data_IF_630443677023
#
_entry.id   IF_630443677023
#
_cell.length_a   1.000
_cell.length_b   1.000
_cell.length_c   1.000
_cell.angle_alpha   90.00
_cell.angle_beta   90.00
_cell.angle_gamma   90.00
#
_symmetry.space_group_name_H-M   'P 1'
#
loop_
_entity.id
_entity.type
_entity.pdbx_description
1 polymer ?
#
# COMPACT_ATOMS: atom_id res chain seq x y z
N UNK A 1 -12.43 20.50 -11.62
CA UNK A 1 -12.39 19.48 -10.94
C UNK A 1 -11.18 18.97 -10.76
N UNK A 2 -10.37 18.89 -9.95
CA UNK A 2 -8.87 18.46 -9.18
C UNK A 2 -8.49 17.28 -9.71
N UNK A 3 -7.75 17.12 -10.79
CA UNK A 3 -7.22 15.97 -11.03
C UNK A 3 -6.51 15.04 -10.08
N UNK A 4 -7.40 13.59 -10.18
CA UNK A 4 -6.39 12.90 -9.64
C UNK A 4 -4.84 12.78 -9.52
N UNK A 5 -3.80 13.10 -9.23
CA UNK A 5 -2.37 12.81 -9.65
C UNK A 5 -1.59 11.45 -9.03
N UNK A 6 -2.21 11.21 -7.63
CA UNK A 6 -1.61 9.94 -7.22
C UNK A 6 -2.34 9.26 -6.04
N UNK A 7 -2.03 8.77 -5.30
CA UNK A 7 -2.42 7.79 -3.83
C UNK A 7 -1.24 7.90 -2.93
N UNK A 8 -2.43 8.05 -1.56
CA UNK A 8 -0.70 7.89 -0.85
C UNK A 8 -1.57 6.94 0.36
N UNK A 9 -0.95 5.65 0.97
CA UNK A 9 -1.10 4.86 1.95
C UNK A 9 -0.22 4.79 3.34
N UNK A 10 -0.47 4.73 4.22
CA UNK A 10 0.23 4.45 5.62
C UNK A 10 1.17 3.56 5.22
N UNK A 11 2.13 3.19 5.48
CA UNK A 11 3.55 2.13 6.01
C UNK A 11 4.06 2.60 6.89
N UNK A 12 3.88 1.45 7.72
CA UNK A 12 5.18 1.89 9.00
C UNK A 12 6.35 2.01 8.81
N UNK A 13 6.76 2.85 9.67
CA UNK A 13 8.48 3.16 9.65
C UNK A 13 9.52 2.26 9.24
N UNK A 14 9.36 1.27 10.10
CA UNK A 14 10.21 -0.38 9.96
C UNK A 14 9.81 -1.12 8.24
N UNK A 15 9.49 -0.48 7.81
CA UNK A 15 8.60 -1.38 6.16
C UNK A 15 9.29 -0.29 5.68
N UNK A 16 9.56 0.88 5.78
CA UNK A 16 10.32 2.32 4.96
C UNK A 16 11.52 1.33 4.26
N UNK A 17 12.69 0.84 4.73
CA UNK A 17 14.12 0.69 3.96
C UNK A 17 13.94 -0.07 3.24
N UNK A 18 12.57 -1.56 3.01
CA UNK A 18 12.12 -2.18 1.84
C UNK A 18 12.38 -1.24 0.77
N UNK A 19 11.71 -0.40 0.80
CA UNK A 19 11.73 0.86 -0.79
C UNK A 19 12.76 1.74 -1.17
N UNK A 20 13.44 2.10 -0.06
CA UNK A 20 14.74 3.17 -0.10
C UNK A 20 16.08 2.55 -0.15
N UNK A 21 16.11 1.16 0.17
CA UNK A 21 17.62 1.13 0.67
C UNK A 21 17.45 -1.10 0.27
N UNK A 22 16.44 -1.96 0.52
CA UNK A 22 16.25 -2.95 -0.08
C UNK A 22 15.69 -3.68 -1.54
N UNK A 23 15.31 -2.11 -2.17
CA UNK A 23 15.32 -2.34 -3.29
C UNK A 23 13.81 -3.09 -3.73
N UNK A 24 13.12 -3.68 -3.02
CA UNK A 24 11.54 -4.08 -3.34
C UNK A 24 10.82 -2.99 -3.66
N UNK A 25 10.23 -3.35 -5.30
CA UNK A 25 9.39 -2.35 -6.38
C UNK A 25 7.98 -2.79 -6.21
N UNK A 26 7.70 -3.48 -5.22
CA UNK A 26 5.86 -4.23 -5.29
C UNK A 26 5.48 -3.72 -4.33
N UNK A 27 4.23 -2.81 -4.17
CA UNK A 27 3.80 -2.64 -3.02
C UNK A 27 2.37 -3.40 -2.79
N UNK A 28 2.28 -3.95 -2.08
CA UNK A 28 0.51 -4.61 -1.96
C UNK A 28 -0.22 -4.32 -0.44
N UNK A 29 -1.37 -4.68 -0.81
CA UNK A 29 -2.38 -4.35 0.39
C UNK A 29 -3.74 -4.67 -0.14
N UNK A 30 -4.74 -4.91 1.17
CA UNK A 30 -6.23 -4.93 0.32
C UNK A 30 -6.63 -3.86 -0.13
N UNK A 31 -7.14 -4.05 -1.36
CA UNK A 31 -8.24 -2.94 -1.92
C UNK A 31 -8.67 -1.94 -1.61
N UNK A 32 -8.53 -1.01 -1.66
CA UNK A 32 -9.63 0.48 -1.14
C UNK A 32 -9.56 1.45 -1.90
N UNK A 33 -8.50 2.01 -1.86
CA UNK A 33 -8.50 3.50 -2.52
C UNK A 33 -7.86 2.92 -3.81
N UNK A 34 -8.27 2.24 -4.98
CA UNK A 34 -7.70 2.26 -6.00
C UNK A 34 -8.26 2.00 -7.70
N UNK A 35 -9.66 2.26 -7.35
CA UNK A 35 -10.13 2.46 -9.10
C UNK A 35 -10.17 3.74 -9.74
N UNK A 36 -9.58 4.86 -9.59
CA UNK A 36 -8.98 5.87 -9.77
C UNK A 36 -7.45 5.68 -10.24
N UNK A 37 -6.86 4.67 -9.86
CA UNK A 37 -5.30 4.82 -9.45
C UNK A 37 -5.42 4.13 -11.37
N UNK A 38 -4.24 4.59 -12.18
CA UNK A 38 -3.65 4.10 -13.41
C UNK A 38 -1.89 4.18 -13.63
N UNK A 39 -1.57 3.39 -14.69
CA UNK A 39 -0.32 3.47 -14.74
C UNK A 39 0.52 5.27 -15.05
N UNK A 40 1.37 5.67 -15.01
CA UNK A 40 2.02 6.74 -14.52
C UNK A 40 1.59 7.72 -13.51
N UNK A 41 1.00 7.21 -12.60
CA UNK A 41 0.29 8.02 -11.42
C UNK A 41 1.56 7.57 -10.36
N UNK A 42 1.18 8.63 -9.56
CA UNK A 42 2.28 8.39 -8.08
C UNK A 42 1.74 7.54 -6.91
N UNK A 43 2.68 7.27 -6.50
CA UNK A 43 2.58 6.10 -4.82
C UNK A 43 3.36 7.11 -4.34
N UNK A 44 2.56 7.84 -3.25
CA UNK A 44 3.58 8.88 -1.94
C UNK A 44 3.39 8.40 -0.82
N UNK A 45 4.61 7.67 -0.28
CA UNK A 45 5.03 6.75 0.57
C UNK A 45 4.77 7.71 2.04
N UNK A 46 3.60 7.41 3.12
CA UNK A 46 3.68 8.24 4.31
C UNK A 46 3.50 6.96 5.17
N UNK A 47 4.97 7.74 6.03
CA UNK A 47 5.55 6.93 7.64
C UNK A 47 4.28 7.28 8.56
N UNK A 48 3.73 5.96 8.75
CA UNK A 48 2.97 5.75 9.93
C UNK A 48 3.74 5.68 11.64
N UNK A 49 2.74 5.44 12.43
CA UNK A 49 3.55 5.67 13.85
C UNK A 49 4.50 6.47 14.42
N UNK A 50 5.80 6.50 13.74
CA UNK A 50 6.92 7.54 14.48
C UNK A 50 7.06 8.42 13.44
N UNK A 51 7.39 9.29 13.22
CA UNK A 51 7.79 10.58 12.45
C UNK A 51 7.03 10.88 11.33
N UNK A 52 5.76 10.89 11.46
CA UNK A 52 4.48 11.01 10.72
C UNK A 52 4.82 11.96 9.12
N UNK A 53 4.72 11.60 8.15
CA UNK A 53 5.23 12.46 7.30
C UNK A 53 5.07 11.65 5.60
N UNK A 54 4.72 12.23 4.59
CA UNK A 54 5.66 11.89 3.64
C UNK A 54 6.82 12.02 2.82
N UNK A 55 7.60 10.29 2.91
CA UNK A 55 9.09 10.50 2.94
C UNK A 55 9.60 10.14 1.77
N UNK A 56 9.03 10.39 0.61
CA UNK A 56 9.29 9.52 -0.78
C UNK A 56 8.04 9.36 -1.32
N UNK A 57 8.42 9.17 -2.76
CA UNK A 57 7.11 8.89 -3.82
C UNK A 57 7.95 7.70 -4.74
N UNK A 58 6.71 7.16 -5.76
CA UNK A 58 7.07 6.22 -6.71
C UNK A 58 6.14 6.61 -8.14
N UNK A 59 6.66 6.12 -9.36
CA UNK A 59 5.57 6.07 -10.24
C UNK A 59 4.74 4.83 -10.13
N UNK A 60 3.70 4.57 -10.52
CA UNK A 60 2.96 3.61 -10.54
C UNK A 60 3.47 2.74 -12.08
N UNK A 61 3.90 1.75 -12.09
CA UNK A 61 4.08 0.97 -13.24
C UNK A 61 2.69 0.16 -13.87
N UNK A 62 2.57 -0.57 -12.85
CA UNK A 62 1.45 -1.59 -13.78
C UNK A 62 0.84 -1.85 -12.00
N UNK A 63 -0.88 -1.91 -12.06
CA UNK A 63 -1.52 -2.19 -10.96
C UNK A 63 -2.17 -3.56 -10.84
N UNK A 64 -1.93 -4.51 -10.41
CA UNK A 64 -2.84 -6.02 -10.67
C UNK A 64 -3.81 -6.24 -9.49
N UNK A 65 -4.55 -6.85 -9.42
CA UNK A 65 -6.04 -7.39 -8.55
C UNK A 65 -6.08 -8.53 -8.59
N UNK A 66 -6.39 -8.81 -7.17
CA UNK A 66 -6.29 -10.58 -7.07
C UNK A 66 -6.99 -10.73 -5.99
N UNK A 67 -7.84 -12.08 -5.42
CA UNK A 67 -8.30 -12.14 -4.77
C UNK A 67 -7.36 -13.07 -3.74
N UNK A 68 -6.37 -13.57 -3.87
CA UNK A 68 -5.37 -14.17 -3.46
C UNK A 68 -4.27 -13.09 -3.22
N UNK A 69 -3.35 -12.63 -2.14
CA UNK A 69 -2.75 -12.11 -2.17
C UNK A 69 -0.81 -13.16 -1.99
N UNK A 70 -1.17 -13.94 -1.82
CA UNK A 70 0.11 -15.00 -2.18
C UNK A 70 0.01 -14.85 -3.72
N UNK A 71 -0.60 -15.20 -4.80
CA UNK A 71 -0.45 -15.16 -6.13
C UNK A 71 0.37 -14.14 -6.58
N UNK A 72 0.78 -12.90 -5.98
CA UNK A 72 1.38 -11.98 -6.22
C UNK A 72 3.38 -12.46 -6.11
N UNK A 73 3.29 -13.02 -5.09
CA UNK A 73 4.77 -13.79 -4.79
C UNK A 73 4.66 -14.90 -6.59
N UNK A 74 4.17 -15.28 -6.66
CA UNK A 74 4.86 -16.28 -8.15
C UNK A 74 4.50 -14.85 -9.59
N UNK A 75 3.76 -13.77 -8.95
CA UNK A 75 4.53 -12.79 -10.25
C UNK A 75 5.49 -12.09 -9.76
N UNK A 76 5.88 -11.51 -8.83
CA UNK A 76 6.45 -10.62 -8.23
C UNK A 76 7.70 -10.91 -7.47
N UNK A 77 7.54 -12.37 -7.04
CA UNK A 77 8.90 -12.89 -6.51
C UNK A 77 9.55 -12.37 -4.93
N UNK A 78 10.47 -11.74 -5.03
CA UNK A 78 10.91 -11.19 -4.08
C UNK A 78 10.92 -9.61 -4.11
N UNK A 79 10.35 -8.98 -5.42
CA UNK A 79 10.42 -7.51 -5.21
C UNK A 79 9.04 -7.11 -4.29
N UNK A 80 8.31 -8.32 -4.00
CA UNK A 80 6.97 -7.83 -2.92
C UNK A 80 7.94 -6.96 -1.90
N UNK A 81 7.41 -6.00 -0.97
CA UNK A 81 7.65 -5.81 -0.14
C UNK A 81 7.69 -6.37 1.51
N UNK A 82 6.28 -7.16 1.15
CA UNK A 82 6.15 -7.90 2.65
C UNK A 82 6.91 -9.07 2.28
N UNK A 83 6.90 -9.75 2.90
CA UNK A 83 7.59 -11.38 2.59
C UNK A 83 6.33 -12.37 3.00
N UNK A 84 6.31 -13.12 2.51
CA UNK A 84 5.16 -14.31 2.47
C UNK A 84 4.57 -14.42 3.74
N UNK A 85 5.43 -14.58 4.79
CA UNK A 85 4.94 -15.13 6.09
C UNK A 85 4.36 -14.02 6.82
N UNK A 86 4.67 -12.55 6.48
CA UNK A 86 3.82 -11.12 7.20
C UNK A 86 2.82 -11.64 6.19
N UNK A 87 2.69 -11.40 5.00
CA UNK A 87 1.42 -12.12 4.53
C UNK A 87 0.33 -12.22 5.54
N UNK A 88 1.18 -13.49 5.47
CA UNK A 88 -0.05 -15.05 6.16
C UNK A 88 -0.27 -14.71 7.17
N UNK A 89 0.78 -14.11 8.57
CA UNK A 89 0.68 -13.65 9.30
C UNK A 89 -0.44 -12.36 9.86
N UNK A 90 -0.56 -11.67 8.55
CA UNK A 90 -1.31 -10.46 8.67
C UNK A 90 -2.95 -11.02 8.39
N UNK A 91 -2.65 -11.85 7.10
CA UNK A 91 -4.69 -12.63 7.02
C UNK A 91 -4.67 -13.75 7.90
N UNK A 92 -4.08 -14.40 8.55
CA UNK A 92 -4.50 -14.99 9.59
C UNK A 92 -5.12 -13.88 11.28
N UNK A 93 -4.33 -12.84 11.22
CA UNK A 93 -4.60 -12.01 11.99
C UNK A 93 -6.33 -11.31 12.11
N UNK A 94 -6.29 -10.97 10.94
CA UNK A 94 -7.54 -10.50 9.96
C UNK A 94 -8.92 -11.85 10.20
N UNK A 95 -8.12 -12.67 10.23
CA UNK A 95 -9.30 -13.82 10.71
C UNK A 95 -9.79 -13.83 11.86
N UNK A 96 -9.02 -13.37 12.85
CA UNK A 96 -9.12 -13.32 14.29
C UNK A 96 -10.09 -12.07 14.87
N UNK A 97 -9.74 -10.60 14.13
CA UNK A 97 -10.72 -10.09 14.13
C UNK A 97 -12.63 -9.74 13.60
N UNK A 98 -12.50 -10.80 12.08
CA UNK A 98 -13.98 -11.49 11.83
C UNK A 98 -14.87 -11.64 13.13
N UNK A 99 -14.55 -12.17 14.21
CA UNK A 99 -15.17 -12.78 15.11
C UNK A 99 -15.95 -12.01 15.81
N UNK A 100 -14.91 -10.90 16.23
CA UNK A 100 -15.91 -9.99 16.91
C UNK A 100 -16.68 -8.68 16.57
N UNK A 101 -17.04 -8.10 15.38
CA UNK A 101 -17.65 -7.04 14.57
C UNK A 101 -18.29 -7.78 13.26
N UNK A 102 -19.12 -8.46 12.73
CA UNK A 102 -20.01 -9.01 12.08
C UNK A 102 -21.35 -8.68 12.44
N UNK A 103 -21.97 -7.81 12.01
CA UNK A 103 -23.76 -7.89 11.81
C UNK A 103 -24.01 -9.52 10.78
N UNK A 104 -24.20 -9.87 11.02
CA UNK A 104 -25.06 -11.06 10.47
C UNK A 104 -25.05 -11.07 8.86
N UNK A 105 -23.82 -10.90 8.05
CA UNK A 105 -23.64 -11.09 7.08
C UNK A 105 -22.10 -11.81 6.45
N UNK A 106 -21.59 -12.35 5.45
CA UNK A 106 -20.93 -12.93 5.13
C UNK A 106 -19.29 -12.19 4.75
N UNK A 107 -18.29 -12.60 5.69
CA UNK A 107 -17.66 -11.53 5.29
C UNK A 107 -17.07 -11.43 3.63
N UNK A 108 -17.03 -10.35 3.20
CA UNK A 108 -16.86 -10.44 2.03
C UNK A 108 -15.60 -10.27 2.15
N UNK A 109 -14.57 -11.20 1.59
CA UNK A 109 -13.22 -10.81 1.41
C UNK A 109 -12.71 -10.33 0.12
N UNK A 110 -12.13 -9.14 0.70
CA UNK A 110 -12.03 -7.99 -0.07
C UNK A 110 -10.64 -8.44 -1.03
N UNK A 111 -10.32 -8.14 -2.79
CA UNK A 111 -9.44 -8.09 -3.21
C UNK A 111 -8.50 -7.41 -2.72
N UNK A 112 -6.99 -7.83 -3.00
CA UNK A 112 -6.06 -7.37 -2.61
C UNK A 112 -5.48 -6.75 -4.21
N UNK A 113 -4.63 -5.84 -3.97
CA UNK A 113 -3.74 -5.10 -5.16
C UNK A 113 -2.24 -5.44 -5.27
N UNK A 114 -1.86 -5.21 -6.18
CA UNK A 114 -0.47 -4.98 -6.03
C UNK A 114 0.17 -4.07 -7.01
N UNK A 115 0.77 -2.63 -6.64
CA UNK A 115 1.45 -1.71 -7.26
C UNK A 115 2.99 -1.83 -7.50
N UNK A 116 3.23 -1.97 -8.69
CA UNK A 116 4.48 -2.50 -9.44
C UNK A 116 4.87 -0.71 -9.49
N UNK A 117 5.92 -0.59 -8.84
CA UNK A 117 6.33 0.83 -8.55
C UNK A 117 7.76 1.14 -9.60
N UNK A 118 8.15 1.98 -10.36
CA UNK A 118 9.05 2.35 -10.41
C UNK A 118 10.11 4.34 -9.73
N UNK A 119 11.15 4.25 -10.38
CA UNK A 119 11.69 6.04 -10.41
C UNK A 119 11.13 5.94 -8.67
N UNK A 120 11.55 4.69 -7.80
CA UNK A 120 11.51 5.37 -6.16
C UNK A 120 12.54 6.15 -5.84
N UNK A 121 12.05 7.42 -5.28
CA UNK A 121 12.19 8.27 -4.80
C UNK A 121 12.27 8.51 -2.99
N UNK A 122 13.46 8.54 -2.39
CA UNK A 122 13.09 9.17 -0.96
C UNK A 122 13.52 10.56 -1.10
N UNK A 123 12.53 11.28 -0.21
CA UNK A 123 12.87 12.90 0.35
C UNK A 123 13.29 13.42 1.01
N UNK A 124 14.20 14.70 0.80
CA UNK A 124 15.36 14.44 1.83
C UNK A 124 14.95 14.88 3.17
N UNK A 125 13.83 15.13 3.63
CA UNK A 125 12.80 15.93 4.44
C UNK A 125 11.86 15.15 4.49
N UNK A 126 11.02 14.40 5.80
CA UNK A 126 9.86 14.08 5.90
C UNK A 126 8.68 14.94 5.67
N UNK A 127 7.82 15.72 5.02
CA UNK A 127 6.76 16.56 4.49
C UNK A 127 5.90 16.21 5.41
N UNK A 128 4.98 17.25 6.28
CA UNK A 128 3.86 17.04 6.80
C UNK A 128 2.67 16.73 5.52
N UNK A 129 1.88 15.61 5.99
CA UNK A 129 0.49 15.77 5.58
C UNK A 129 -0.43 17.18 6.23
N UNK A 130 -1.38 17.79 5.43
CA UNK A 130 -2.21 18.85 5.46
C UNK A 130 -3.55 18.70 6.08
N UNK A 131 -3.54 16.88 5.80
CA UNK A 131 -4.19 16.14 6.86
C UNK A 131 -4.04 14.77 6.79
N UNK A 132 -4.53 14.45 7.81
CA UNK A 132 -4.49 12.90 8.30
C UNK A 132 -4.49 12.18 7.26
N UNK A 133 -3.67 11.16 7.00
CA UNK A 133 -3.95 9.93 5.77
C UNK A 133 -4.49 8.63 6.79
N UNK A 134 -5.63 8.16 6.15
CA UNK A 134 -6.36 7.04 6.91
C UNK A 134 -5.58 5.96 6.40
N UNK A 135 -6.00 4.50 7.35
CA UNK A 135 -5.40 3.13 6.92
C UNK A 135 -5.80 2.79 5.55
N UNK A 136 -6.80 2.89 5.04
CA UNK A 136 -7.49 3.02 3.81
C UNK A 136 -6.77 4.18 2.80
N UNK A 137 -5.97 4.79 2.90
CA UNK A 137 -5.43 5.53 2.23
C UNK A 137 -6.16 6.64 1.41
N UNK A 138 -5.73 7.81 0.68
CA UNK A 138 -6.33 8.48 0.52
C UNK A 138 -5.43 9.17 -1.35
N UNK A 139 -6.38 9.31 -1.95
CA UNK A 139 -5.89 9.82 -3.49
C UNK A 139 -5.65 11.07 -2.76
N UNK A 140 -4.35 11.55 -4.29
CA UNK A 140 -3.94 12.71 -4.17
C UNK A 140 -4.52 13.63 -5.48
N UNK A 141 -4.73 14.71 -4.79
CA UNK A 141 -5.05 15.87 -6.04
C UNK A 141 -3.87 16.95 -6.51
N UNK A 142 -4.28 17.36 -7.75
CA UNK A 142 -3.55 18.69 -8.21
C UNK A 142 -4.08 19.66 -8.42
#
# INVERSE_FOLDING_TARGET
>A
MTTITGVTFPVPKSLMPRFFTEGKTVFIKPATVFKELRSGMKLVFYQSHEDTGYVGEATIKRIVINDNPLAFFETFGDAVFLTRDEVKAYLESQGRWQGIRVRKGKPKKRPWMALELEDIRRYDRPRKPERFVPVGGKYLRG
#
